data_IF_026376359545
#
_entry.id   IF_026376359545
#
_cell.length_a   1.000
_cell.length_b   1.000
_cell.length_c   1.000
_cell.angle_alpha   90.00
_cell.angle_beta   90.00
_cell.angle_gamma   90.00
#
_symmetry.space_group_name_H-M   'P 1'
#
loop_
_entity.id
_entity.type
_entity.pdbx_description
1 polymer ?
#
# COMPACT_ATOMS: atom_id res chain seq x y z
N UNK A 1 12.59 16.08 -5.52
CA UNK A 1 12.19 15.89 -6.61
C UNK A 1 12.13 14.75 -6.22
N UNK A 2 11.07 13.87 -6.22
CA UNK A 2 11.11 12.30 -6.28
C UNK A 2 12.03 11.55 -7.56
N UNK A 3 12.49 10.55 -7.58
CA UNK A 3 13.17 10.05 -8.34
C UNK A 3 13.03 8.96 -8.44
N UNK A 4 11.87 8.62 -8.85
CA UNK A 4 11.29 6.88 -9.05
C UNK A 4 12.17 5.94 -10.17
N UNK A 5 13.45 5.67 -9.28
CA UNK A 5 14.11 4.84 -10.15
C UNK A 5 13.21 3.53 -11.00
N UNK A 6 12.23 3.68 -11.92
CA UNK A 6 11.97 2.79 -12.88
C UNK A 6 13.05 1.56 -13.09
N UNK A 7 12.41 0.40 -13.08
CA UNK A 7 13.46 -0.71 -14.09
C UNK A 7 11.88 -0.25 -15.29
N UNK A 8 12.98 -1.38 -16.45
CA UNK A 8 12.10 -1.42 -18.08
C UNK A 8 10.80 -2.69 -17.35
N UNK A 9 10.51 -3.56 -16.33
CA UNK A 9 9.30 -3.72 -15.94
C UNK A 9 8.23 -2.60 -15.35
N UNK A 10 8.81 -1.97 -14.42
CA UNK A 10 7.92 -0.61 -13.89
C UNK A 10 7.57 0.30 -14.77
N UNK A 11 8.47 0.89 -15.90
CA UNK A 11 8.67 2.08 -16.42
C UNK A 11 7.35 2.24 -16.82
N UNK A 12 6.06 1.39 -17.75
CA UNK A 12 5.26 2.00 -17.84
C UNK A 12 4.07 2.46 -16.96
N UNK A 13 4.11 1.83 -15.34
CA UNK A 13 3.42 2.70 -14.58
C UNK A 13 4.03 3.91 -13.51
N UNK A 14 5.27 4.40 -14.41
CA UNK A 14 5.59 5.51 -13.34
C UNK A 14 4.67 6.87 -13.10
N UNK A 15 3.99 7.06 -13.65
CA UNK A 15 2.49 8.06 -13.50
C UNK A 15 1.84 7.49 -12.48
N UNK A 16 1.76 6.40 -12.50
CA UNK A 16 0.69 5.79 -11.59
C UNK A 16 1.46 6.14 -10.08
N UNK A 17 3.35 5.36 -10.39
CA UNK A 17 3.63 5.22 -9.11
C UNK A 17 3.93 6.47 -8.34
N UNK A 18 4.49 7.31 -9.35
CA UNK A 18 4.28 9.13 -8.90
C UNK A 18 3.40 9.15 -8.28
N UNK A 19 2.11 9.32 -8.47
CA UNK A 19 1.09 9.75 -7.83
C UNK A 19 0.95 9.50 -6.98
N UNK A 20 1.10 7.75 -6.54
CA UNK A 20 1.28 7.33 -5.08
C UNK A 20 2.24 7.99 -4.16
N UNK A 21 3.60 7.59 -4.49
CA UNK A 21 4.66 8.12 -3.41
C UNK A 21 4.73 9.45 -3.82
N UNK A 22 3.85 10.48 -4.66
CA UNK A 22 4.69 11.94 -4.44
C UNK A 22 4.35 12.38 -2.82
N UNK A 23 3.72 12.03 -2.13
CA UNK A 23 3.59 12.69 -1.04
C UNK A 23 4.80 11.55 0.09
N UNK A 24 5.56 11.02 -0.29
CA UNK A 24 6.39 10.02 0.41
C UNK A 24 7.91 10.94 -0.50
N UNK A 25 8.59 11.72 0.18
CA UNK A 25 9.40 12.85 -0.21
C UNK A 25 10.57 11.68 -0.46
N UNK A 26 11.57 12.55 -1.27
CA UNK A 26 13.13 12.05 -1.73
C UNK A 26 13.57 10.52 -0.75
N UNK A 27 13.36 10.98 0.27
CA UNK A 27 14.17 9.63 1.16
C UNK A 27 13.60 8.44 1.19
N UNK A 28 12.64 8.22 0.40
CA UNK A 28 12.42 6.64 0.42
C UNK A 28 12.67 6.10 -1.13
N UNK A 29 13.07 4.86 -1.24
CA UNK A 29 13.57 3.69 -2.25
C UNK A 29 12.41 2.64 -2.41
N UNK A 30 12.33 2.27 -3.77
CA UNK A 30 11.32 0.83 -3.84
C UNK A 30 12.74 -0.03 -4.70
N UNK A 31 12.94 -0.86 -3.78
CA UNK A 31 14.33 -2.00 -4.04
C UNK A 31 13.71 -2.67 -5.40
N UNK A 32 14.32 -3.20 -6.47
CA UNK A 32 14.52 -4.58 -7.36
C UNK A 32 13.45 -5.64 -6.49
N UNK A 33 13.53 -5.85 -5.41
CA UNK A 33 12.71 -6.83 -4.71
C UNK A 33 10.97 -6.44 -4.37
N UNK A 34 10.80 -5.12 -4.53
CA UNK A 34 9.89 -4.93 -4.55
C UNK A 34 9.05 -4.12 -2.95
N UNK A 35 10.61 -3.89 -2.04
CA UNK A 35 10.62 -3.35 -1.11
C UNK A 35 10.41 -2.07 -0.92
N UNK A 36 9.62 -1.19 0.15
CA UNK A 36 9.41 0.40 0.14
C UNK A 36 10.21 0.37 1.34
N UNK A 37 11.48 1.08 1.29
CA UNK A 37 12.18 1.75 2.52
C UNK A 37 12.90 2.84 2.48
N UNK A 38 12.96 4.14 3.55
CA UNK A 38 13.80 5.01 3.37
C UNK A 38 15.15 4.44 2.50
N UNK A 39 15.88 5.67 2.37
CA UNK A 39 16.84 5.67 1.92
C UNK A 39 18.37 5.68 2.77
N UNK A 40 18.36 6.24 3.84
CA UNK A 40 18.76 6.39 4.83
C UNK A 40 17.80 6.27 6.19
N UNK A 41 18.02 4.66 6.66
CA UNK A 41 17.78 4.25 7.80
C UNK A 41 17.54 5.76 9.16
N UNK A 42 16.44 5.02 9.81
CA UNK A 42 16.56 6.22 10.88
C UNK A 42 16.80 6.12 11.91
N UNK A 43 16.89 7.01 13.03
CA UNK A 43 17.96 7.48 14.12
C UNK A 43 16.88 6.01 15.20
N UNK A 44 17.60 5.50 15.91
CA UNK A 44 17.06 4.52 17.13
C UNK A 44 16.26 5.97 18.13
N UNK A 45 15.41 5.84 18.24
CA UNK A 45 14.31 6.58 19.60
C UNK A 45 15.08 6.18 20.96
N UNK A 46 15.54 5.09 21.22
CA UNK A 46 16.17 5.45 22.85
C UNK A 46 17.63 5.65 22.63
N UNK A 47 18.53 5.26 22.20
CA UNK A 47 19.83 5.69 21.73
C UNK A 47 20.27 6.20 20.57
N UNK A 48 19.91 6.61 20.08
CA UNK A 48 20.12 7.91 18.91
C UNK A 48 20.76 7.27 18.02
N UNK A 49 21.66 5.84 17.94
CA UNK A 49 22.36 5.52 17.15
C UNK A 49 21.69 5.34 15.52
N UNK A 50 22.56 4.76 14.26
CA UNK A 50 21.79 5.12 13.21
C UNK A 50 21.14 3.41 13.05
N UNK A 51 19.72 2.81 12.81
CA UNK A 51 19.76 1.86 12.65
C UNK A 51 19.84 1.05 11.40
N UNK A 52 19.91 -0.24 11.15
CA UNK A 52 20.42 -1.17 10.09
C UNK A 52 19.16 -1.78 9.57
N UNK A 53 18.93 -2.01 8.40
CA UNK A 53 18.13 -2.66 7.84
C UNK A 53 17.95 -3.76 7.91
N UNK A 54 16.89 -4.39 8.42
CA UNK A 54 16.96 -6.19 8.75
C UNK A 54 15.30 -6.50 8.42
N UNK A 55 15.45 -6.61 6.95
CA UNK A 55 14.67 -7.19 6.10
C UNK A 55 12.96 -6.65 6.11
N UNK A 56 11.82 -7.02 5.84
CA UNK A 56 10.93 -6.57 5.57
C UNK A 56 9.50 -7.16 6.25
N UNK A 57 8.29 -6.74 6.29
CA UNK A 57 7.19 -7.14 6.81
C UNK A 57 6.13 -7.16 5.19
N UNK A 58 5.54 -8.28 4.99
CA UNK A 58 4.54 -8.19 3.85
C UNK A 58 3.07 -7.47 4.52
N UNK A 59 2.37 -6.59 4.13
CA UNK A 59 1.12 -6.45 4.19
C UNK A 59 -0.03 -6.78 2.97
N UNK A 60 -0.65 -7.68 2.89
CA UNK A 60 -1.66 -7.73 1.71
C UNK A 60 -3.00 -7.13 2.46
N UNK A 61 -3.77 -7.59 1.16
CA UNK A 61 -5.46 -7.38 0.94
C UNK A 61 -5.55 -8.44 -0.01
N UNK A 62 -6.80 -9.45 0.32
CA UNK A 62 -7.06 -10.33 -0.70
C UNK A 62 -7.82 -9.71 -1.85
N UNK A 63 -7.57 -10.16 -2.94
CA UNK A 63 -8.44 -9.34 -4.43
C UNK A 63 -7.52 -7.80 -4.66
N UNK A 64 -6.82 -7.30 -3.94
CA UNK A 64 -6.54 -6.34 -4.32
C UNK A 64 -4.94 -6.32 -4.72
N UNK A 65 -4.01 -6.73 -3.41
CA UNK A 65 -2.48 -7.22 -3.56
C UNK A 65 -1.67 -7.08 -2.15
N UNK A 66 -0.30 -7.02 -2.55
CA UNK A 66 0.46 -6.83 -1.70
C UNK A 66 1.81 -5.76 -1.38
N UNK A 67 2.21 -4.74 -0.23
CA UNK A 67 3.33 -3.72 -0.13
C UNK A 67 4.36 -5.03 0.41
N UNK A 68 5.32 -4.66 0.43
CA UNK A 68 6.74 -5.09 1.68
C UNK A 68 6.75 -3.67 2.36
N UNK A 69 7.15 -3.72 3.59
CA UNK A 69 7.25 -2.62 4.32
C UNK A 69 9.20 -2.51 4.48
N UNK A 70 10.14 -1.97 4.98
CA UNK A 70 11.32 -1.88 5.38
C UNK A 70 10.96 -1.97 6.93
N UNK A 71 12.05 -2.85 7.35
CA UNK A 71 11.95 -2.95 8.75
C UNK A 71 13.64 -2.88 9.12
N UNK A 72 13.31 -1.85 10.53
CA UNK A 72 15.02 -1.93 10.91
C UNK A 72 15.48 -2.46 12.42
N UNK A 73 16.55 -2.68 12.65
CA UNK A 73 17.02 -3.06 13.98
C UNK A 73 18.13 -2.27 14.48
N UNK A 74 18.25 -1.67 15.61
CA UNK A 74 19.32 -0.76 16.57
C UNK A 74 20.59 -1.36 16.95
N UNK A 75 21.58 -1.36 16.59
CA UNK A 75 23.06 -2.40 16.69
C UNK A 75 23.17 -2.61 18.20
N UNK A 76 22.87 -1.32 18.69
CA UNK A 76 23.35 -1.50 19.74
C UNK A 76 22.38 -1.39 21.13
N UNK A 77 20.52 -1.27 21.35
CA UNK A 77 20.19 -1.76 21.84
C UNK A 77 19.15 -2.76 21.49
N UNK A 78 19.29 -3.17 20.19
CA UNK A 78 18.23 -4.27 20.33
C UNK A 78 16.80 -4.32 19.08
N UNK A 79 16.42 -2.80 19.82
CA UNK A 79 15.19 -2.14 19.21
C UNK A 79 15.05 -2.76 17.45
N UNK A 80 13.47 -2.76 17.66
CA UNK A 80 13.34 -2.75 16.28
C UNK A 80 12.21 -2.14 15.59
N UNK A 81 12.55 -1.31 14.50
CA UNK A 81 11.63 -0.10 13.78
C UNK A 81 10.88 -0.86 12.53
N UNK A 82 9.65 -0.18 11.90
CA UNK A 82 9.87 -0.29 10.51
C UNK A 82 9.16 1.09 10.17
N UNK A 83 9.26 0.91 8.54
CA UNK A 83 8.67 2.09 7.89
C UNK A 83 7.26 2.33 8.28
N UNK A 84 6.90 3.39 8.12
CA UNK A 84 4.97 3.52 7.40
C UNK A 84 4.81 2.92 6.61
N UNK A 85 3.17 2.82 6.34
CA UNK A 85 2.44 2.48 5.52
C UNK A 85 1.65 3.00 5.21
N UNK A 86 1.45 4.20 5.52
CA UNK A 86 0.20 5.30 5.06
C UNK A 86 -0.46 5.40 3.87
N UNK A 87 0.45 5.09 2.98
CA UNK A 87 0.40 5.10 1.49
C UNK A 87 -0.32 3.41 1.01
N UNK A 88 -0.25 2.61 1.93
CA UNK A 88 -1.07 1.35 1.66
C UNK A 88 -2.38 1.43 2.20
N UNK A 89 -2.68 2.08 3.37
CA UNK A 89 -3.86 2.33 3.95
C UNK A 89 -4.85 3.27 3.24
N UNK A 90 -4.01 4.59 2.42
CA UNK A 90 -4.58 5.72 1.81
C UNK A 90 -5.40 5.28 0.54
N UNK A 91 -4.74 4.30 -0.44
CA UNK A 91 -4.77 3.36 -1.68
C UNK A 91 -5.50 2.25 -1.46
N UNK A 92 -5.91 1.67 -0.30
CA UNK A 92 -7.23 0.73 -0.14
C UNK A 92 -8.19 1.45 0.23
N UNK A 93 -8.26 2.83 0.72
CA UNK A 93 -9.14 3.51 1.08
C UNK A 93 -10.00 4.12 0.19
N UNK A 94 -9.03 4.59 -1.07
CA UNK A 94 -9.34 5.17 -2.60
C UNK A 94 -9.91 4.21 -3.30
N UNK A 95 -9.46 2.91 -3.46
CA UNK A 95 -10.40 1.84 -3.65
C UNK A 95 -11.66 1.47 -2.98
N UNK A 96 -11.53 1.38 -1.85
CA UNK A 96 -12.79 1.64 -1.23
C UNK A 96 -14.08 2.16 -1.38
N UNK A 97 -13.75 3.35 -1.59
CA UNK A 97 -14.09 4.87 -1.90
C UNK A 97 -15.15 4.70 -3.22
N UNK A 98 -14.02 4.00 -4.32
CA UNK A 98 -14.51 3.83 -5.67
C UNK A 98 -15.99 2.97 -5.88
N UNK A 99 -15.34 1.30 -5.40
CA UNK A 99 -16.34 1.15 -5.53
C UNK A 99 -17.63 0.59 -4.35
N UNK A 100 -17.75 1.66 -3.14
CA UNK A 100 -18.28 1.73 -2.26
C UNK A 100 -19.46 2.85 -3.64
N UNK A 101 -19.44 3.91 -4.16
CA UNK A 101 -19.46 4.73 -5.04
C UNK A 101 -20.21 4.02 -6.48
N UNK A 102 -19.79 3.11 -6.65
CA UNK A 102 -20.22 1.58 -7.81
C UNK A 102 -21.32 0.93 -7.30
N UNK A 103 -21.65 0.66 -5.93
CA UNK A 103 -22.20 0.03 -5.42
C UNK A 103 -23.46 0.55 -5.35
N UNK A 104 -23.26 1.84 -4.63
CA UNK A 104 -24.20 2.74 -4.43
C UNK A 104 -25.40 3.01 -6.43
N UNK A 105 -24.64 3.22 -6.88
CA UNK A 105 -24.91 3.75 -8.57
C UNK A 105 -26.00 2.84 -8.67
N UNK A 106 -25.67 1.21 -8.75
CA UNK A 106 -26.32 -0.21 -8.71
C UNK A 106 -27.66 -0.05 -8.07
N UNK A 107 -27.61 0.28 -6.73
CA UNK A 107 -28.53 0.23 -5.74
C UNK A 107 -29.70 1.37 -6.46
N UNK A 108 -29.49 2.94 -6.80
CA UNK A 108 -30.17 3.78 -7.30
C UNK A 108 -30.64 3.28 -8.72
N UNK A 109 -30.20 2.31 -9.57
CA UNK A 109 -30.62 1.56 -10.52
C UNK A 109 -31.52 0.23 -10.72
N UNK A 110 -31.92 0.20 -9.23
CA UNK A 110 -32.23 -0.72 -8.74
C UNK A 110 -32.03 -2.18 -9.26
N UNK A 111 -30.80 -2.25 -9.43
CA UNK A 111 -29.61 -3.63 -9.26
C UNK A 111 -30.49 -4.44 -8.13
N UNK A 112 -30.59 -5.68 -8.72
CA UNK A 112 -31.01 -6.89 -7.28
C UNK A 112 -29.82 -7.06 -6.75
N UNK A 113 -29.90 -7.27 -5.26
CA UNK A 113 -29.18 -7.59 -4.61
C UNK A 113 -27.88 -8.73 -5.02
N UNK A 114 -28.54 -9.20 -5.41
CA UNK A 114 -28.11 -10.77 -6.14
C UNK A 114 -27.08 -10.33 -7.24
N UNK A 115 -27.75 -9.07 -8.12
CA UNK A 115 -27.50 -8.57 -9.24
C UNK A 115 -25.98 -7.69 -9.21
N UNK A 116 -25.55 -7.04 -8.08
CA UNK A 116 -25.00 -6.50 -7.17
C UNK A 116 -23.86 -7.33 -7.07
N UNK A 117 -23.75 -8.59 -6.15
CA UNK A 117 -22.65 -9.34 -5.60
C UNK A 117 -22.09 -10.13 -7.10
N UNK A 118 -22.68 -10.24 -7.72
CA UNK A 118 -22.35 -11.35 -9.62
C UNK A 118 -21.68 -10.29 -9.68
N UNK A 119 -21.69 -9.07 -10.00
CA UNK A 119 -20.63 -8.06 -10.64
C UNK A 119 -19.60 -7.74 -9.61
N UNK A 120 -20.08 -7.76 -8.13
CA UNK A 120 -18.69 -7.24 -7.68
C UNK A 120 -17.35 -8.46 -7.79
N UNK A 121 -18.28 -9.42 -7.38
CA UNK A 121 -16.98 -10.87 -7.76
C UNK A 121 -16.57 -10.91 -9.33
N UNK A 122 -16.87 -10.05 -9.87
CA UNK A 122 -16.30 -9.73 -11.42
C UNK A 122 -15.14 -8.69 -11.03
N UNK A 123 -15.16 -8.01 -9.79
CA UNK A 123 -14.36 -6.84 -10.20
C UNK A 123 -13.48 -6.78 -8.80
N UNK A 124 -13.91 -7.12 -7.71
CA UNK A 124 -13.21 -7.20 -6.37
C UNK A 124 -14.27 -7.78 -5.64
N UNK A 125 -13.58 -9.17 -5.19
CA UNK A 125 -14.58 -10.39 -4.15
C UNK A 125 -14.49 -9.79 -2.64
N UNK A 126 -15.87 -9.39 -2.66
CA UNK A 126 -16.32 -8.41 -1.26
C UNK A 126 -16.80 -9.44 -0.18
N UNK A 127 -16.31 -9.19 1.46
CA UNK A 127 -17.60 -9.88 2.17
C UNK A 127 -19.23 -9.30 2.30
N UNK A 128 -19.84 -10.45 2.10
CA UNK A 128 -21.28 -10.76 2.49
C UNK A 128 -21.82 -9.36 2.88
N UNK A 129 -21.36 -9.00 4.13
CA UNK A 129 -21.83 -7.82 4.92
C UNK A 129 -21.34 -6.75 4.45
N UNK A 130 -20.28 -6.23 3.43
CA UNK A 130 -19.69 -4.92 2.71
C UNK A 130 -21.16 -4.92 1.60
N UNK A 131 -21.44 -6.03 0.83
CA UNK A 131 -22.75 -5.89 0.26
C UNK A 131 -24.28 -5.61 1.16
N UNK A 132 -24.27 -6.45 1.89
CA UNK A 132 -25.58 -6.17 2.65
C UNK A 132 -25.97 -4.70 3.29
N UNK A 133 -24.77 -3.92 3.73
CA UNK A 133 -24.82 -2.99 4.49
C UNK A 133 -24.77 -1.34 3.09
#
# INVERSE_FOLDING_TARGET
>A
MVSVNTNLDNFSYWEILSSIFGDYLSDYVYTATGIFRRMMPPVCPECGMAMNYNGYNTYGKIGLGSVKIGRYICPCCGGTSEEERDFWEKLKGEFSGVINRITQLMRLHHVSYQGISDIMELIYPQGKDTIFN
#
